data_IF_670096877735
#
_entry.id   IF_670096877735
#
_cell.length_a   1.000
_cell.length_b   1.000
_cell.length_c   1.000
_cell.angle_alpha   90.00
_cell.angle_beta   90.00
_cell.angle_gamma   90.00
#
_symmetry.space_group_name_H-M   'P 1'
#
loop_
_entity.id
_entity.type
_entity.pdbx_description
1 polymer ?
#
# COMPACT_ATOMS: atom_id res chain seq x y z
N UNK A 1 10.95 -21.69 -18.43
CA UNK A 1 10.79 -23.31 -18.05
C UNK A 1 11.81 -24.09 -18.71
N UNK A 2 12.02 -25.00 -18.19
CA UNK A 2 12.98 -26.34 -18.17
C UNK A 2 12.08 -27.48 -18.51
N UNK A 3 11.84 -28.13 -19.64
CA UNK A 3 11.16 -29.38 -19.77
C UNK A 3 12.14 -30.51 -19.87
N UNK A 4 12.47 -31.55 -19.09
CA UNK A 4 13.07 -32.76 -19.35
C UNK A 4 13.12 -33.51 -20.89
N UNK A 5 14.12 -33.82 -21.02
CA UNK A 5 13.80 -34.84 -22.69
C UNK A 5 13.34 -35.47 -22.66
N UNK A 6 13.01 -36.35 -21.66
CA UNK A 6 12.17 -37.53 -21.43
C UNK A 6 10.45 -37.20 -21.16
N UNK A 7 9.59 -36.14 -20.85
CA UNK A 7 8.70 -35.45 -20.40
C UNK A 7 7.71 -36.23 -21.10
N UNK A 8 7.66 -36.48 -22.41
CA UNK A 8 6.12 -37.20 -23.06
C UNK A 8 6.59 -38.70 -23.19
N UNK A 9 7.75 -39.10 -22.90
CA UNK A 9 7.97 -40.77 -22.34
C UNK A 9 7.43 -41.14 -21.29
N UNK A 10 8.00 -40.40 -20.44
CA UNK A 10 7.19 -40.45 -18.98
C UNK A 10 5.71 -40.74 -18.95
N UNK A 11 5.40 -39.43 -19.36
CA UNK A 11 3.84 -39.25 -19.53
C UNK A 11 3.42 -40.17 -20.28
N UNK A 12 3.25 -40.99 -20.95
CA UNK A 12 2.60 -41.84 -21.68
C UNK A 12 2.99 -43.04 -20.92
N UNK A 13 4.09 -43.42 -20.37
CA UNK A 13 4.41 -44.48 -19.51
C UNK A 13 3.58 -44.02 -18.00
N UNK A 14 2.53 -43.22 -17.99
CA UNK A 14 1.72 -43.13 -16.61
C UNK A 14 2.43 -42.40 -15.47
N UNK A 15 3.71 -42.20 -15.80
CA UNK A 15 4.47 -42.49 -14.58
C UNK A 15 4.66 -40.16 -14.39
N UNK A 16 5.20 -39.76 -13.20
CA UNK A 16 5.14 -38.30 -12.64
C UNK A 16 6.40 -37.76 -13.37
N UNK A 17 6.08 -36.80 -14.06
CA UNK A 17 7.68 -35.86 -14.67
C UNK A 17 7.31 -35.08 -14.03
N UNK A 18 8.02 -33.75 -14.13
CA UNK A 18 8.57 -32.32 -13.49
C UNK A 18 9.36 -31.59 -14.26
N UNK A 19 8.57 -29.91 -14.04
CA UNK A 19 8.67 -29.49 -14.75
C UNK A 19 9.65 -27.96 -13.86
N UNK A 20 10.15 -27.57 -14.30
CA UNK A 20 11.09 -26.76 -13.70
C UNK A 20 11.12 -25.72 -14.20
N UNK A 21 10.66 -24.38 -12.76
CA UNK A 21 10.26 -23.01 -13.51
C UNK A 21 11.43 -21.95 -12.75
N UNK A 22 12.51 -21.61 -13.46
CA UNK A 22 13.22 -20.82 -13.13
C UNK A 22 12.92 -19.20 -12.98
N UNK A 23 12.75 -18.53 -12.19
CA UNK A 23 11.91 -17.19 -11.96
C UNK A 23 12.66 -16.12 -11.16
N UNK A 24 13.36 -15.21 -11.14
CA UNK A 24 13.99 -14.20 -10.93
C UNK A 24 13.41 -13.54 -9.49
N UNK A 25 13.53 -13.43 -8.45
CA UNK A 25 13.11 -13.01 -7.06
C UNK A 25 13.52 -12.03 -7.25
N UNK A 26 13.87 -11.33 -7.47
CA UNK A 26 14.34 -9.92 -7.38
C UNK A 26 13.72 -8.81 -8.02
N UNK A 27 12.30 -9.14 -8.70
CA UNK A 27 11.13 -8.59 -9.11
C UNK A 27 9.69 -9.25 -8.36
N UNK A 28 9.85 -9.34 -7.19
CA UNK A 28 8.35 -9.71 -6.38
C UNK A 28 7.34 -10.00 -7.42
N UNK A 29 6.85 -8.81 -7.31
CA UNK A 29 5.66 -8.00 -8.40
C UNK A 29 5.34 -9.54 -9.68
N UNK A 30 6.89 -9.85 -10.40
CA UNK A 30 6.62 -10.25 -11.60
C UNK A 30 7.12 -11.93 -11.28
N UNK A 31 7.70 -12.19 -10.13
CA UNK A 31 7.89 -13.32 -9.41
C UNK A 31 6.48 -13.99 -9.05
N UNK A 32 5.85 -13.62 -8.19
CA UNK A 32 4.29 -13.69 -7.90
C UNK A 32 3.66 -13.84 -9.16
N UNK A 33 3.38 -13.00 -10.18
CA UNK A 33 2.76 -13.29 -11.36
C UNK A 33 2.62 -14.84 -12.02
N UNK A 34 4.21 -14.73 -12.23
CA UNK A 34 4.48 -15.97 -12.95
C UNK A 34 4.67 -17.35 -12.09
N UNK A 35 4.58 -17.19 -10.76
CA UNK A 35 4.61 -18.62 -10.09
C UNK A 35 2.97 -18.30 -10.04
N UNK A 36 1.93 -17.91 -9.90
CA UNK A 36 0.62 -18.23 -9.71
C UNK A 36 -0.36 -18.71 -11.17
N UNK A 37 0.41 -17.79 -12.40
CA UNK A 37 0.10 -18.37 -14.01
C UNK A 37 0.70 -19.34 -14.03
N UNK A 38 1.95 -19.94 -13.53
CA UNK A 38 2.80 -21.80 -13.82
C UNK A 38 1.53 -22.76 -12.70
N UNK A 39 1.38 -22.40 -11.62
CA UNK A 39 0.51 -22.73 -11.01
C UNK A 39 -0.66 -23.30 -11.42
N UNK A 40 -1.69 -22.51 -12.33
CA UNK A 40 -2.88 -22.28 -12.58
C UNK A 40 -2.75 -23.11 -14.26
N UNK A 41 -1.51 -22.95 -15.19
CA UNK A 41 -1.35 -23.50 -15.81
C UNK A 41 -0.92 -25.02 -15.63
N UNK A 42 -0.54 -25.31 -14.75
CA UNK A 42 0.00 -26.93 -14.05
C UNK A 42 -1.09 -27.34 -13.76
N UNK A 43 -2.13 -27.06 -12.76
CA UNK A 43 -3.25 -27.77 -12.71
C UNK A 43 -4.40 -27.92 -13.63
N UNK A 44 -4.72 -27.16 -14.46
CA UNK A 44 -4.99 -26.99 -15.74
C UNK A 44 -4.87 -27.91 -16.94
N UNK A 45 -3.31 -28.58 -17.28
CA UNK A 45 -2.50 -29.73 -17.91
C UNK A 45 -2.88 -30.95 -17.12
N UNK A 46 -2.51 -30.64 -15.72
CA UNK A 46 -3.05 -32.18 -15.03
C UNK A 46 -4.21 -32.55 -15.22
N UNK A 47 -5.15 -31.73 -15.27
CA UNK A 47 -6.74 -31.85 -15.35
C UNK A 47 -6.97 -32.52 -16.91
N UNK A 48 -6.50 -32.00 -17.77
CA UNK A 48 -6.45 -32.23 -19.33
C UNK A 48 -5.55 -33.64 -19.52
N UNK A 49 -4.85 -33.62 -18.85
CA UNK A 49 -4.00 -35.73 -18.93
C UNK A 49 -4.77 -36.42 -18.26
N UNK A 50 -5.38 -35.88 -16.84
CA UNK A 50 -6.26 -37.21 -16.77
C UNK A 50 -8.00 -37.04 -17.44
N UNK A 51 -8.27 -36.90 -18.05
CA UNK A 51 -9.25 -36.56 -19.05
C UNK A 51 -8.86 -37.10 -20.33
N UNK A 52 -7.70 -37.36 -20.56
CA UNK A 52 -7.24 -38.17 -22.31
C UNK A 52 -7.28 -39.79 -21.62
N UNK A 53 -6.75 -40.02 -20.39
CA UNK A 53 -6.68 -40.91 -19.74
C UNK A 53 -7.48 -42.01 -19.81
N UNK A 54 -8.94 -41.15 -19.26
CA UNK A 54 -10.13 -41.56 -18.91
C UNK A 54 -11.12 -41.05 -19.84
N UNK A 55 -11.29 -41.78 -21.48
CA UNK A 55 -12.19 -41.90 -22.30
C UNK A 55 -13.78 -41.90 -22.18
N UNK A 56 -14.66 -40.92 -21.69
CA UNK A 56 -16.08 -41.74 -21.97
C UNK A 56 -16.98 -40.87 -20.48
N UNK A 57 -16.08 -39.99 -19.68
CA UNK A 57 -16.79 -39.38 -18.93
C UNK A 57 -18.10 -38.56 -18.94
N UNK A 58 -18.85 -38.39 -18.31
CA UNK A 58 -20.30 -36.76 -18.84
C UNK A 58 -19.00 -35.38 -18.47
N UNK A 59 -19.59 -34.41 -18.95
CA UNK A 59 -18.90 -33.30 -18.32
C UNK A 59 -18.71 -33.31 -17.29
N UNK A 60 -19.96 -33.70 -16.33
CA UNK A 60 -20.47 -33.30 -15.28
C UNK A 60 -19.03 -33.90 -14.00
N UNK A 61 -19.27 -35.25 -14.58
CA UNK A 61 -18.04 -36.02 -13.58
C UNK A 61 -16.47 -35.93 -14.45
N UNK A 62 -16.34 -35.13 -15.34
CA UNK A 62 -15.07 -34.61 -15.93
C UNK A 62 -14.51 -33.40 -14.58
N UNK A 63 -15.36 -32.52 -14.41
CA UNK A 63 -15.49 -31.69 -13.47
C UNK A 63 -14.92 -31.99 -12.03
N UNK A 64 -15.81 -32.93 -11.80
CA UNK A 64 -15.61 -33.23 -10.44
C UNK A 64 -14.27 -34.48 -9.82
N UNK A 65 -13.92 -35.00 -11.33
CA UNK A 65 -12.65 -35.74 -11.39
C UNK A 65 -11.66 -34.32 -11.08
N UNK A 66 -11.58 -33.85 -11.95
CA UNK A 66 -10.54 -32.51 -12.26
C UNK A 66 -10.68 -31.98 -10.82
N UNK A 67 -11.50 -31.74 -10.58
CA UNK A 67 -12.00 -30.10 -9.36
C UNK A 67 -12.97 -30.81 -8.28
N UNK A 68 -12.60 -32.41 -7.51
CA UNK A 68 -13.50 -32.65 -6.22
C UNK A 68 -13.92 -31.87 -5.41
N UNK A 69 -13.23 -30.16 -5.27
CA UNK A 69 -13.42 -29.48 -4.24
C UNK A 69 -13.25 -28.41 -5.24
N UNK A 70 -14.24 -27.96 -5.74
CA UNK A 70 -14.76 -26.29 -6.09
C UNK A 70 -14.03 -25.18 -5.11
N UNK A 71 -13.28 -24.26 -5.25
CA UNK A 71 -13.05 -23.18 -4.39
C UNK A 71 -13.30 -22.27 -4.73
N UNK A 72 -13.94 -20.87 -4.20
CA UNK A 72 -14.00 -19.42 -4.85
C UNK A 72 -13.56 -18.34 -4.08
N UNK A 73 -12.18 -18.14 -4.92
CA UNK A 73 -11.44 -17.20 -4.27
C UNK A 73 -12.24 -15.49 -4.43
N UNK A 74 -12.42 -15.33 -2.80
CA UNK A 74 -13.11 -13.85 -2.73
C UNK A 74 -12.27 -12.97 -2.30
N UNK A 75 -11.53 -12.06 -3.12
CA UNK A 75 -10.43 -11.25 -2.46
C UNK A 75 -11.12 -10.21 -1.57
N UNK A 76 -11.64 -10.18 0.02
CA UNK A 76 -12.20 -9.17 0.41
C UNK A 76 -11.75 -7.71 0.38
N UNK A 77 -10.81 -7.32 -0.03
CA UNK A 77 -10.17 -6.23 0.51
C UNK A 77 -9.41 -5.38 -1.33
N UNK A 78 -9.73 -6.33 -2.08
CA UNK A 78 -8.85 -6.06 -3.18
C UNK A 78 -9.73 -7.03 -4.64
N UNK A 79 -11.13 -6.79 -4.29
CA UNK A 79 -12.04 -7.79 -5.58
C UNK A 79 -11.49 -7.33 -7.12
N UNK A 80 -10.85 -6.58 -7.24
CA UNK A 80 -9.90 -6.48 -8.58
C UNK A 80 -8.86 -7.38 -9.26
N UNK A 81 -8.16 -7.81 -7.90
CA UNK A 81 -6.32 -8.40 -7.87
C UNK A 81 -5.57 -7.48 -7.94
N UNK A 82 -5.78 -6.00 -8.27
CA UNK A 82 -5.30 -5.15 -9.32
C UNK A 82 -3.98 -4.66 -8.35
N UNK A 83 -2.81 -4.55 -8.39
CA UNK A 83 -1.52 -3.91 -8.00
C UNK A 83 -1.85 -2.22 -7.25
N UNK A 84 -2.25 -1.81 -8.57
CA UNK A 84 -2.76 -0.25 -8.38
C UNK A 84 -3.83 0.06 -7.19
N UNK A 85 -4.77 -0.75 -7.10
CA UNK A 85 -5.87 -0.89 -6.59
C UNK A 85 -5.45 -1.15 -4.90
N UNK A 86 -4.15 -1.46 -4.83
CA UNK A 86 -3.76 -2.30 -2.84
C UNK A 86 -2.87 -0.52 -2.90
N UNK A 87 -1.76 -0.61 -3.83
CA UNK A 87 -0.70 0.72 -3.76
C UNK A 87 -1.33 1.94 -3.51
N UNK A 88 -1.91 2.52 -4.59
CA UNK A 88 -2.50 3.79 -4.35
C UNK A 88 -3.16 3.93 -3.22
N UNK A 89 -3.98 3.76 -2.27
CA UNK A 89 -4.64 4.51 -1.37
C UNK A 89 -3.35 4.43 -0.40
N UNK A 90 -2.35 3.79 -0.24
CA UNK A 90 -1.26 3.52 0.49
C UNK A 90 -0.26 5.08 0.26
N UNK A 91 0.20 4.76 -0.64
CA UNK A 91 0.54 6.32 -1.03
C UNK A 91 0.20 7.45 -1.38
N UNK A 92 -1.23 7.50 -1.21
CA UNK A 92 -2.09 8.80 -1.21
C UNK A 92 -2.18 9.16 0.39
N UNK A 93 -2.17 8.51 1.38
CA UNK A 93 -2.25 8.43 2.55
C UNK A 93 -0.51 8.79 2.89
N UNK A 94 0.48 7.71 2.16
CA UNK A 94 2.12 9.13 2.27
C UNK A 94 2.39 10.33 2.20
N UNK A 95 1.71 10.69 0.80
CA UNK A 95 1.73 11.71 0.11
C UNK A 95 0.96 13.01 1.62
N UNK A 96 0.45 13.02 1.83
CA UNK A 96 -0.80 13.32 3.06
C UNK A 96 0.46 13.61 4.25
N UNK A 97 0.93 12.88 4.56
CA UNK A 97 1.61 12.80 5.38
C UNK A 97 2.65 13.45 5.31
N UNK A 98 3.54 13.39 3.88
CA UNK A 98 4.84 13.69 3.71
C UNK A 98 4.61 15.66 3.65
N UNK A 99 3.50 15.92 2.62
CA UNK A 99 3.05 17.02 2.27
C UNK A 99 2.73 18.29 3.86
N UNK A 100 1.99 17.18 4.62
CA UNK A 100 2.30 18.21 6.07
C UNK A 100 3.52 18.38 6.65
N UNK A 101 4.46 17.28 6.62
CA UNK A 101 5.40 17.60 7.29
C UNK A 101 6.39 18.11 7.12
N UNK A 102 6.11 18.69 6.00
CA UNK A 102 7.51 19.14 4.48
C UNK A 102 6.86 20.94 4.79
N UNK A 103 5.58 20.83 5.04
CA UNK A 103 4.81 22.90 5.20
C UNK A 103 5.22 22.76 6.59
N UNK A 104 5.17 22.11 7.39
CA UNK A 104 5.10 22.78 8.75
C UNK A 104 7.00 22.88 9.06
N UNK A 105 7.68 22.26 8.69
CA UNK A 105 9.13 21.94 9.17
C UNK A 105 9.41 23.02 7.74
N UNK A 106 9.38 23.06 6.57
CA UNK A 106 9.46 24.47 6.10
C UNK A 106 8.96 25.70 5.92
N UNK A 107 7.71 26.15 7.12
CA UNK A 107 7.67 27.08 7.58
C UNK A 107 8.37 27.31 9.16
N UNK A 108 9.07 26.21 9.75
CA UNK A 108 9.12 26.30 10.96
C UNK A 108 10.93 26.97 10.86
N UNK A 109 11.52 25.85 9.56
CA UNK A 109 13.01 26.56 8.85
C UNK A 109 13.18 27.77 8.77
N UNK A 110 12.50 28.13 7.35
CA UNK A 110 12.31 29.73 7.16
C UNK A 110 12.45 30.33 8.49
N UNK A 111 11.26 30.61 9.22
CA UNK A 111 11.17 31.57 10.18
C UNK A 111 12.00 31.79 10.60
N UNK A 112 13.38 30.40 11.32
CA UNK A 112 14.33 30.31 11.88
C UNK A 112 15.56 31.36 11.21
N UNK A 113 15.52 31.26 9.75
CA UNK A 113 16.40 31.72 8.64
C UNK A 113 16.54 33.05 8.75
N UNK A 114 15.06 33.37 8.85
CA UNK A 114 14.79 34.90 9.17
C UNK A 114 14.76 35.57 10.69
N UNK A 115 14.92 35.21 11.31
CA UNK A 115 15.20 35.41 12.45
C UNK A 115 13.74 36.29 13.33
N UNK A 116 12.98 35.35 12.40
CA UNK A 116 11.50 35.84 12.67
C UNK A 116 10.54 34.67 13.64
N UNK A 117 11.13 34.41 14.73
CA UNK A 117 10.99 33.59 15.76
C UNK A 117 9.69 34.17 16.52
N UNK A 118 9.82 35.68 16.67
CA UNK A 118 8.64 36.03 17.35
C UNK A 118 7.34 36.19 16.25
N UNK A 119 7.02 35.68 15.04
CA UNK A 119 6.08 35.62 13.96
C UNK A 119 5.67 33.99 14.80
N UNK A 120 6.45 32.71 14.66
CA UNK A 120 5.99 31.76 14.95
C UNK A 120 5.80 31.35 16.25
N UNK A 121 6.04 32.07 17.53
CA UNK A 121 6.09 32.04 18.85
C UNK A 121 5.25 33.79 19.25
N UNK A 122 4.66 33.86 19.49
CA UNK A 122 3.53 35.09 19.51
C UNK A 122 3.81 35.28 21.08
N UNK A 123 4.77 35.47 21.77
CA UNK A 123 4.72 35.42 23.11
C UNK A 123 3.97 36.65 23.85
N UNK A 124 2.60 36.15 23.99
CA UNK A 124 2.17 37.15 25.16
C UNK A 124 2.46 37.14 26.39
N UNK A 125 3.03 37.93 27.37
CA UNK A 125 3.33 37.61 28.54
C UNK A 125 1.98 37.57 29.63
N UNK A 126 1.16 37.34 29.58
CA UNK A 126 0.19 37.31 30.44
C UNK A 126 -0.51 36.23 30.47
N UNK A 127 -0.25 35.02 29.86
CA UNK A 127 -0.79 33.71 30.11
C UNK A 127 -0.03 32.63 29.69
N UNK A 128 0.02 31.67 30.24
CA UNK A 128 0.82 30.13 29.90
C UNK A 128 0.23 29.84 28.61
N UNK A 129 0.89 30.39 27.70
CA UNK A 129 0.71 30.61 26.27
C UNK A 129 1.13 29.22 25.13
N UNK A 130 1.82 28.59 25.94
CA UNK A 130 2.19 27.69 25.05
C UNK A 130 1.62 26.57 24.66
N UNK A 131 0.49 26.20 25.31
CA UNK A 131 -0.42 25.22 25.03
C UNK A 131 -1.47 25.82 24.11
N UNK A 132 -1.74 27.08 24.25
CA UNK A 132 -2.37 27.93 23.85
C UNK A 132 -2.24 28.06 22.21
N UNK A 133 -0.68 28.57 21.94
CA UNK A 133 -0.23 28.87 20.66
C UNK A 133 0.30 27.04 20.12
N UNK A 134 0.20 25.78 20.79
CA UNK A 134 0.56 24.45 19.91
C UNK A 134 -0.89 24.00 19.76
N UNK A 135 -1.46 24.38 20.39
CA UNK A 135 -3.08 23.71 19.91
C UNK A 135 -3.76 25.15 18.75
N UNK A 136 -3.87 26.18 19.00
CA UNK A 136 -4.38 27.11 17.65
C UNK A 136 -3.34 26.59 16.88
N UNK A 137 -2.05 26.52 16.34
CA UNK A 137 -1.22 26.40 15.41
C UNK A 137 -1.92 24.98 14.80
N UNK A 138 -1.91 23.62 15.73
CA UNK A 138 -2.60 22.72 15.33
C UNK A 138 -3.76 22.66 14.80
N UNK A 139 -4.74 23.37 15.17
CA UNK A 139 -5.73 23.76 14.71
C UNK A 139 -5.98 24.26 13.70
N UNK A 140 -4.90 25.43 13.20
CA UNK A 140 -4.89 25.75 11.74
C UNK A 140 -4.55 25.18 10.78
N UNK A 141 -3.32 24.26 11.41
CA UNK A 141 -3.14 23.23 10.01
C UNK A 141 -4.34 22.25 9.92
N UNK A 142 -4.63 22.01 10.96
CA UNK A 142 -6.03 20.76 10.62
C UNK A 142 -6.93 21.48 9.52
N UNK A 143 -7.28 22.66 9.56
CA UNK A 143 -7.98 23.51 9.05
C UNK A 143 -7.86 23.20 7.33
N UNK A 144 -6.60 23.63 7.61
CA UNK A 144 -5.76 23.90 5.94
C UNK A 144 -5.68 22.30 5.13
N UNK A 145 -5.77 21.39 6.13
CA UNK A 145 -5.45 19.68 5.65
C UNK A 145 -6.90 19.53 5.54
N UNK A 146 -7.89 19.63 5.87
CA UNK A 146 -9.14 18.74 6.05
C UNK A 146 -9.77 18.77 4.36
N UNK A 147 -9.93 19.93 3.83
CA UNK A 147 -10.08 19.95 2.45
C UNK A 147 -9.11 19.08 1.96
N UNK A 148 -7.41 18.88 1.93
CA UNK A 148 -6.40 17.92 1.06
C UNK A 148 -7.13 16.63 1.05
N UNK A 149 -7.40 16.60 2.66
CA UNK A 149 -7.69 14.63 2.82
C UNK A 149 -9.15 14.39 2.12
N UNK A 150 -10.22 15.41 2.12
CA UNK A 150 -11.52 14.78 1.14
C UNK A 150 -11.10 14.85 0.29
N UNK A 151 -9.52 15.91 -0.55
CA UNK A 151 -9.77 16.17 -2.07
C UNK A 151 -8.91 14.61 -2.50
N UNK A 152 -8.04 14.14 -1.53
CA UNK A 152 -7.21 13.37 -1.89
C UNK A 152 -7.78 12.19 -1.70
N UNK A 153 -8.49 11.74 -0.07
CA UNK A 153 -8.75 10.28 -0.17
C UNK A 153 -10.64 10.01 -0.44
N UNK A 154 -11.38 11.76 -0.81
CA UNK A 154 -12.46 11.31 -1.23
C UNK A 154 -13.02 11.68 -2.94
N UNK A 155 -11.99 12.11 -3.34
CA UNK A 155 -12.52 12.18 -5.15
C UNK A 155 -11.83 11.79 -5.99
N UNK A 156 -9.98 11.88 -4.95
CA UNK A 156 -8.89 11.43 -6.10
C UNK A 156 -9.37 8.88 -6.70
N UNK A 157 -9.73 8.48 -5.45
CA UNK A 157 -10.14 7.78 -5.57
C UNK A 157 -11.61 7.17 -6.55
N UNK A 158 -11.91 7.96 -6.46
CA UNK A 158 -13.63 7.81 -7.31
C UNK A 158 -13.37 8.36 -8.45
N UNK A 159 -12.21 9.12 -8.95
CA UNK A 159 -11.97 9.77 -10.15
C UNK A 159 -11.33 8.70 -11.31
N UNK A 160 -10.18 7.95 -10.04
CA UNK A 160 -9.40 6.48 -10.96
C UNK A 160 -10.85 5.51 -10.78
N UNK A 161 -11.74 5.42 -10.43
CA UNK A 161 -12.67 4.48 -10.10
C UNK A 161 -12.06 3.40 -9.09
N UNK A 162 -11.12 3.64 -8.11
CA UNK A 162 -10.59 2.68 -6.86
C UNK A 162 -11.65 2.06 -6.31
N UNK A 163 -11.89 0.77 -5.79
CA UNK A 163 -12.94 0.46 -4.97
C UNK A 163 -12.91 1.33 -3.38
N UNK A 164 -13.77 1.39 -3.09
CA UNK A 164 -14.28 2.13 -2.26
C UNK A 164 -14.74 1.30 -0.91
N UNK A 165 -14.18 0.82 0.00
CA UNK A 165 -14.69 -0.92 0.58
C UNK A 165 -15.59 -0.06 1.80
N UNK A 166 -14.95 1.32 2.57
CA UNK A 166 -15.36 1.69 3.70
C UNK A 166 -16.21 3.05 3.51
N UNK A 167 -17.07 3.15 4.64
CA UNK A 167 -17.84 4.09 4.81
C UNK A 167 -17.48 5.36 4.81
N UNK A 168 -17.82 6.67 3.95
CA UNK A 168 -17.04 7.80 4.63
C UNK A 168 -16.89 8.27 5.92
N UNK A 169 -17.38 8.02 6.65
CA UNK A 169 -17.87 8.40 8.22
C UNK A 169 -16.56 7.34 9.06
N UNK A 170 -16.26 6.41 8.38
CA UNK A 170 -15.31 5.53 9.01
C UNK A 170 -13.93 5.93 8.81
N UNK A 171 -13.73 6.68 7.63
CA UNK A 171 -12.55 7.45 6.88
C UNK A 171 -12.23 8.64 7.71
N UNK A 172 -13.28 9.63 7.91
CA UNK A 172 -13.13 10.33 8.74
C UNK A 172 -12.90 10.14 10.14
N UNK A 173 -13.35 9.26 10.86
CA UNK A 173 -13.08 8.86 11.96
C UNK A 173 -11.49 8.33 12.12
N UNK A 174 -10.92 7.87 11.14
CA UNK A 174 -9.31 7.50 11.02
C UNK A 174 -8.54 8.86 10.92
N UNK A 175 -9.00 9.54 9.67
CA UNK A 175 -8.32 10.78 8.98
C UNK A 175 -8.09 11.61 10.16
N UNK A 176 -9.16 11.93 11.12
CA UNK A 176 -8.43 12.88 11.87
C UNK A 176 -8.06 12.69 12.79
N UNK A 177 -8.01 11.42 13.44
CA UNK A 177 -6.60 11.11 14.75
C UNK A 177 -5.41 11.27 13.89
N UNK A 178 -5.45 11.04 12.79
CA UNK A 178 -4.24 10.36 11.67
C UNK A 178 -3.69 11.80 11.78
N UNK A 179 -4.75 12.78 10.91
CA UNK A 179 -3.72 14.64 10.89
C UNK A 179 -3.65 14.97 12.46
N UNK A 180 -4.17 14.71 13.09
CA UNK A 180 -3.95 15.47 14.49
C UNK A 180 -2.53 14.93 15.24
N UNK A 181 -2.27 13.63 15.27
CA UNK A 181 -0.67 12.46 14.91
C UNK A 181 0.22 13.38 14.34
N UNK A 182 0.09 13.47 12.73
CA UNK A 182 0.76 13.71 12.05
C UNK A 182 1.53 15.60 12.27
N UNK A 183 0.45 16.43 12.74
CA UNK A 183 0.95 17.25 12.93
C UNK A 183 1.39 17.94 14.26
N UNK A 184 0.82 17.43 15.38
CA UNK A 184 2.00 17.08 16.46
C UNK A 184 3.31 16.78 16.26
N UNK A 185 3.43 15.55 15.32
CA UNK A 185 4.57 14.86 15.37
C UNK A 185 5.52 15.75 14.57
N UNK A 186 4.86 16.69 13.77
CA UNK A 186 6.29 17.37 12.47
C UNK A 186 6.13 18.97 13.35
N UNK A 187 5.36 18.96 14.37
CA UNK A 187 5.48 20.19 14.91
C UNK A 187 6.52 19.79 16.11
N UNK A 188 6.70 18.89 16.76
CA UNK A 188 8.10 18.57 17.53
C UNK A 188 9.20 17.98 17.03
N UNK A 189 8.96 17.92 15.63
CA UNK A 189 10.53 17.55 14.71
C UNK A 189 10.66 18.85 14.05
N UNK A 190 10.22 19.85 13.87
CA UNK A 190 10.18 21.21 13.36
C UNK A 190 11.03 22.09 14.23
N UNK A 191 11.16 21.20 15.60
CA UNK A 191 12.02 22.33 16.80
C UNK A 191 13.26 22.16 16.80
N UNK A 192 13.34 20.39 15.91
CA UNK A 192 15.20 19.92 15.81
C UNK A 192 15.75 20.89 14.50
N UNK A 193 14.80 21.48 13.75
CA UNK A 193 15.15 21.74 11.84
C UNK A 193 15.60 23.40 12.28
N UNK A 194 16.85 23.73 12.09
CA UNK A 194 17.30 24.62 11.76
C UNK A 194 17.64 25.63 11.14
N UNK A 195 17.22 24.92 9.55
CA UNK A 195 17.79 25.24 8.30
C UNK A 195 16.42 24.71 7.27
N UNK A 196 15.89 24.88 6.70
CA UNK A 196 15.05 24.66 5.45
C UNK A 196 15.08 23.51 4.25
N UNK A 197 16.60 23.82 3.88
CA UNK A 197 17.28 22.17 3.57
C UNK A 197 17.28 21.15 4.66
N UNK A 198 17.47 21.18 5.94
CA UNK A 198 17.25 20.48 6.90
C UNK A 198 16.07 19.65 6.64
N UNK A 199 15.08 20.31 6.41
CA UNK A 199 13.80 19.36 6.44
C UNK A 199 13.21 18.45 5.39
N UNK A 200 13.90 19.02 4.33
CA UNK A 200 13.69 18.35 3.05
C UNK A 200 14.38 16.87 3.20
N UNK A 201 15.59 17.39 3.35
CA UNK A 201 16.92 15.66 3.87
C UNK A 201 16.16 15.30 4.57
N UNK A 202 15.65 15.60 5.54
CA UNK A 202 15.07 14.49 6.67
C UNK A 202 14.06 13.72 6.07
N UNK A 203 12.81 14.30 5.54
CA UNK A 203 11.92 13.89 4.55
C UNK A 203 12.30 12.89 3.50
N UNK A 204 13.10 13.38 2.68
CA UNK A 204 13.71 12.31 1.55
C UNK A 204 13.63 11.01 2.21
N UNK A 205 14.82 11.22 3.12
CA UNK A 205 15.51 9.97 3.94
C UNK A 205 14.26 9.35 4.97
N UNK A 206 12.70 10.03 5.54
CA UNK A 206 12.32 9.14 6.21
C UNK A 206 10.77 8.69 5.50
N UNK A 207 11.24 8.99 4.16
CA UNK A 207 9.68 8.52 3.51
C UNK A 207 10.36 6.91 3.12
N UNK A 208 11.10 6.69 2.80
CA UNK A 208 11.01 5.51 2.07
C UNK A 208 11.21 4.73 3.82
N UNK A 209 11.89 4.57 4.73
CA UNK A 209 11.88 3.99 5.73
C UNK A 209 10.42 3.68 6.62
N UNK A 210 9.64 4.60 5.91
CA UNK A 210 8.39 4.67 6.54
C UNK A 210 6.83 4.28 6.05
N UNK A 211 7.43 3.97 4.53
CA UNK A 211 6.40 3.49 3.29
C UNK A 211 6.98 1.69 3.66
N UNK A 212 8.02 1.20 4.15
CA UNK A 212 8.29 -0.20 4.29
C UNK A 212 7.73 -0.30 5.77
N UNK A 213 8.10 0.30 6.99
CA UNK A 213 7.85 0.17 7.97
C UNK A 213 6.18 0.07 8.25
N UNK A 214 5.26 0.68 7.04
CA UNK A 214 3.97 0.86 7.00
C UNK A 214 3.55 -0.67 6.93
N UNK A 215 3.90 -1.31 6.99
CA UNK A 215 3.56 -2.74 6.15
C UNK A 215 2.77 -2.86 4.94
N UNK A 216 3.16 -2.27 3.98
CA UNK A 216 2.54 -2.10 2.55
C UNK A 216 3.29 -3.38 2.27
N UNK A 217 4.38 -3.80 1.99
CA UNK A 217 4.95 -4.80 1.60
C UNK A 217 4.88 -6.36 2.04
N UNK A 218 4.20 -6.54 3.34
CA UNK A 218 3.80 -7.37 3.97
C UNK A 218 2.64 -7.72 3.77
N UNK A 219 1.61 -7.41 3.00
CA UNK A 219 -0.08 -7.45 3.00
C UNK A 219 0.08 -8.79 2.31
N UNK A 220 0.94 -9.89 2.11
CA UNK A 220 0.69 -11.05 1.00
C UNK A 220 1.26 -12.47 1.54
N UNK A 221 1.79 -12.27 2.71
CA UNK A 221 2.02 -13.46 3.32
C UNK A 221 1.54 -14.14 4.30
N UNK A 222 0.03 -14.59 4.00
CA UNK A 222 -0.92 -15.52 4.82
C UNK A 222 -1.65 -15.85 3.98
#
# INVERSE_FOLDING_TARGET
>A
VYLPANFNDELVRGRQTCVKVFCDMSGLLYYKALLSANTYVSLDMNADIKMHYQPGLTKEQEKILTQPIAYEEVSLYNPQNGFAAFLIPAVLVLVIHQTLLLGIGLSAGTARERNSYAELVPVNRHFNGLLRIVLGKGLAYLLVYVPVVVYVLGVVPRLFRLNHLGAPATLGAFAVPFLLATIFFAMTVSVAMRRRETCILLIVFTSVPLLFISGIGKAEIE
#
